data_IF_688064029857
#
_entry.id   IF_688064029857
#
_cell.length_a   1.000
_cell.length_b   1.000
_cell.length_c   1.000
_cell.angle_alpha   90.00
_cell.angle_beta   90.00
_cell.angle_gamma   90.00
#
_symmetry.space_group_name_H-M   'P 1'
#
loop_
_entity.id
_entity.type
_entity.pdbx_description
1 polymer ?
#
# COMPACT_ATOMS: atom_id res chain seq x y z
N UNK A 1 35.37 -2.25 -1.17
CA UNK A 1 34.34 -2.01 -0.11
C UNK A 1 33.54 -3.58 -1.06
N UNK A 2 33.28 -4.53 -0.15
CA UNK A 2 31.92 -5.13 -1.12
C UNK A 2 30.72 -5.51 -0.82
N UNK A 3 29.87 -5.33 -1.99
CA UNK A 3 28.73 -5.13 -2.16
C UNK A 3 28.05 -6.04 -2.01
N UNK A 4 27.42 -6.50 -0.43
CA UNK A 4 26.97 -7.91 -0.59
C UNK A 4 25.64 -7.83 -1.36
N UNK A 5 25.75 -8.89 -2.23
CA UNK A 5 25.24 -9.30 -3.41
C UNK A 5 23.68 -10.24 -2.89
N UNK A 6 22.56 -9.91 -2.76
CA UNK A 6 21.41 -10.80 -2.31
C UNK A 6 20.86 -11.47 -3.11
N UNK A 7 20.64 -12.61 -2.76
CA UNK A 7 20.58 -13.85 -3.23
C UNK A 7 19.19 -14.35 -3.35
N UNK A 8 18.71 -15.21 -4.18
CA UNK A 8 17.09 -15.67 -3.93
C UNK A 8 16.77 -16.64 -2.84
N UNK A 9 17.58 -16.87 -2.53
CA UNK A 9 17.27 -17.58 -0.57
C UNK A 9 17.29 -16.19 0.51
N UNK A 10 18.28 -15.18 0.47
CA UNK A 10 17.66 -14.34 1.38
C UNK A 10 16.62 -14.05 1.06
N UNK A 11 16.19 -13.46 0.18
CA UNK A 11 14.35 -13.17 -0.10
C UNK A 11 13.35 -13.98 0.29
N UNK A 12 13.65 -15.63 0.23
CA UNK A 12 12.76 -16.73 0.22
C UNK A 12 13.25 -16.77 1.91
N UNK A 13 14.42 -16.76 2.61
CA UNK A 13 14.25 -16.81 4.08
C UNK A 13 13.64 -15.60 4.52
N UNK A 14 13.77 -14.14 4.58
CA UNK A 14 12.72 -13.30 4.70
C UNK A 14 11.78 -13.07 4.55
N UNK A 15 10.89 -13.79 3.80
CA UNK A 15 9.54 -13.95 3.62
C UNK A 15 8.86 -15.22 4.44
N UNK A 16 9.57 -15.92 4.88
CA UNK A 16 9.15 -17.02 5.80
C UNK A 16 9.23 -16.80 7.15
N UNK A 17 10.45 -15.42 7.58
CA UNK A 17 10.07 -15.18 8.96
C UNK A 17 8.68 -14.24 9.10
N UNK A 18 8.20 -13.62 8.50
CA UNK A 18 6.86 -13.48 8.75
C UNK A 18 5.48 -13.95 8.44
N UNK A 19 5.08 -14.54 8.98
CA UNK A 19 3.84 -15.21 8.33
C UNK A 19 2.84 -13.76 8.18
N UNK A 20 2.22 -14.08 6.67
CA UNK A 20 1.15 -13.45 6.24
C UNK A 20 -0.11 -13.30 7.49
N UNK A 21 -0.29 -12.07 7.54
CA UNK A 21 -1.13 -11.46 8.72
C UNK A 21 -2.30 -12.01 7.93
N UNK A 22 -2.99 -13.38 8.44
CA UNK A 22 -4.27 -14.09 8.14
C UNK A 22 -5.53 -12.79 8.06
N UNK A 23 -5.38 -12.15 8.72
CA UNK A 23 -6.17 -10.81 8.72
C UNK A 23 -5.95 -9.75 8.82
N UNK A 24 -6.30 -8.81 8.25
CA UNK A 24 -5.38 -7.45 8.31
C UNK A 24 -5.83 -6.38 7.28
N UNK A 25 -5.08 -5.01 7.17
CA UNK A 25 -5.24 -4.39 6.05
C UNK A 25 -3.66 -4.30 5.31
N UNK A 26 -4.06 -4.39 4.17
CA UNK A 26 -2.21 -4.89 3.66
C UNK A 26 -2.45 -3.34 2.60
N UNK A 27 -1.66 -2.33 3.07
CA UNK A 27 -1.17 -1.05 1.44
C UNK A 27 -0.70 -1.65 0.51
N UNK A 28 -1.20 -0.97 -0.63
CA UNK A 28 -1.45 -1.33 -2.02
C UNK A 28 0.41 -1.39 -2.57
N UNK A 29 0.86 -0.19 -2.08
CA UNK A 29 1.95 0.52 -2.63
C UNK A 29 3.52 -0.14 -2.28
N UNK A 30 3.26 -0.83 -0.98
CA UNK A 30 4.48 -0.81 -0.31
C UNK A 30 4.25 -2.31 0.28
N UNK A 31 2.90 -3.45 -0.19
CA UNK A 31 3.01 -4.36 0.18
C UNK A 31 2.33 -5.16 1.62
N UNK A 32 3.20 -3.75 2.91
CA UNK A 32 3.12 -4.48 4.01
C UNK A 32 1.74 -4.28 4.92
N UNK A 33 1.55 -5.46 5.80
CA UNK A 33 0.59 -5.66 6.03
C UNK A 33 0.52 -5.00 7.66
N UNK A 34 -1.30 -4.55 8.18
CA UNK A 34 -0.94 -3.83 9.18
C UNK A 34 -2.54 -4.52 9.88
N UNK A 35 -2.32 -4.53 11.26
CA UNK A 35 -3.49 -5.34 12.24
C UNK A 35 -4.61 -4.81 11.72
N UNK A 36 -4.29 -3.28 12.47
CA UNK A 36 -5.58 -2.17 12.05
C UNK A 36 -5.84 -1.23 11.35
N UNK A 37 -6.71 -0.80 10.84
CA UNK A 37 -7.59 0.64 9.99
C UNK A 37 -6.39 1.85 10.79
N UNK A 38 -6.24 2.39 11.89
CA UNK A 38 -5.68 3.08 12.54
C UNK A 38 -4.26 3.03 11.93
N UNK A 39 -3.36 2.15 12.02
CA UNK A 39 -2.00 2.05 12.05
C UNK A 39 -1.75 2.09 10.24
N UNK A 40 -2.72 1.26 9.30
CA UNK A 40 -2.21 1.95 7.76
C UNK A 40 -2.84 3.62 7.70
N UNK A 41 -3.38 3.82 7.88
CA UNK A 41 -4.00 5.57 8.10
C UNK A 41 -2.49 6.47 8.11
N UNK A 42 -2.39 5.94 9.66
CA UNK A 42 -0.60 6.95 9.92
C UNK A 42 0.20 6.38 8.96
N UNK A 43 0.60 4.79 8.80
CA UNK A 43 1.49 4.38 7.83
C UNK A 43 1.16 5.26 6.71
N UNK A 44 -0.05 5.62 5.96
CA UNK A 44 -0.15 6.13 5.05
C UNK A 44 0.34 7.94 4.87
N UNK A 45 -0.25 8.59 5.82
CA UNK A 45 -0.26 10.24 6.68
C UNK A 45 1.64 10.17 5.98
N UNK A 46 2.49 9.33 7.05
CA UNK A 46 3.75 9.74 7.18
C UNK A 46 4.78 8.87 6.21
N UNK A 47 4.41 8.34 5.16
CA UNK A 47 4.99 7.66 4.39
C UNK A 47 6.24 8.20 3.92
N UNK A 48 6.15 9.64 3.41
CA UNK A 48 7.67 9.96 2.99
C UNK A 48 8.65 10.22 4.00
N UNK A 49 8.51 9.95 5.35
CA UNK A 49 9.72 9.62 6.44
C UNK A 49 10.28 8.33 6.69
N UNK A 50 9.33 7.38 6.17
CA UNK A 50 9.41 6.08 5.92
C UNK A 50 10.37 5.33 4.96
N UNK A 51 10.66 6.23 3.86
CA UNK A 51 11.39 5.93 2.66
C UNK A 51 10.74 5.51 1.47
N UNK A 52 8.94 5.51 1.71
CA UNK A 52 8.15 4.66 0.84
C UNK A 52 7.09 5.50 0.01
N UNK A 53 7.16 5.52 -0.93
CA UNK A 53 6.34 6.81 -1.72
C UNK A 53 4.49 6.00 -1.69
N UNK A 54 4.19 5.74 -0.66
CA UNK A 54 2.73 5.17 -0.24
C UNK A 54 1.42 6.62 -0.30
N UNK A 55 2.01 7.72 0.35
CA UNK A 55 1.44 8.71 0.44
C UNK A 55 0.95 9.20 -1.03
N UNK A 56 2.25 9.11 -2.10
CA UNK A 56 1.98 9.95 -3.59
C UNK A 56 0.81 8.73 -4.31
N UNK A 57 1.22 7.75 -3.92
CA UNK A 57 0.20 6.66 -4.84
C UNK A 57 -0.74 6.70 -4.12
N UNK A 58 -1.14 6.66 -2.84
CA UNK A 58 -2.75 6.85 -2.54
C UNK A 58 -3.23 7.98 -2.95
N UNK A 59 -2.96 9.08 -3.29
CA UNK A 59 -3.29 10.58 -4.08
C UNK A 59 -3.71 10.45 -5.20
N UNK A 60 -2.45 9.98 -6.02
CA UNK A 60 -2.70 9.32 -7.29
C UNK A 60 -4.35 8.52 -7.58
N UNK A 61 -4.36 7.33 -6.55
CA UNK A 61 -5.22 6.31 -6.77
C UNK A 61 -7.02 7.28 -6.61
N UNK A 62 -6.82 7.84 -5.28
CA UNK A 62 -8.04 8.76 -4.78
C UNK A 62 -8.19 9.47 -6.09
N UNK A 63 -7.30 9.88 -6.39
CA UNK A 63 -7.65 10.82 -7.94
C UNK A 63 -8.55 10.21 -8.72
N UNK A 64 -8.02 9.24 -8.82
CA UNK A 64 -8.84 8.47 -9.80
C UNK A 64 -10.01 7.25 -9.82
N UNK A 65 -10.04 7.28 -8.30
CA UNK A 65 -11.29 6.93 -7.77
C UNK A 65 -12.52 7.89 -7.91
N UNK A 66 -12.15 9.64 -8.04
CA UNK A 66 -12.75 10.15 -7.56
C UNK A 66 -13.23 10.64 -9.20
N UNK A 67 -12.20 10.73 -9.90
CA UNK A 67 -12.90 11.22 -11.82
C UNK A 67 -14.18 9.74 -11.85
N UNK A 68 -13.30 8.55 -11.34
CA UNK A 68 -14.41 7.14 -12.10
C UNK A 68 -15.67 7.29 -11.12
N UNK A 69 -15.42 8.44 -10.01
CA UNK A 69 -16.89 8.20 -9.06
C UNK A 69 -17.55 9.54 -9.75
N UNK A 70 -17.27 10.02 -10.68
CA UNK A 70 -17.73 11.08 -11.09
C UNK A 70 -18.16 10.50 -12.61
N UNK A 71 -17.89 9.71 -12.92
CA UNK A 71 -18.32 9.45 -14.13
C UNK A 71 -19.56 8.39 -13.63
N UNK A 72 -19.81 7.61 -12.44
CA UNK A 72 -20.72 6.87 -12.12
C UNK A 72 -21.82 7.43 -11.86
N UNK A 73 -21.34 8.71 -11.08
CA UNK A 73 -22.95 9.91 -10.82
C UNK A 73 -23.21 10.46 -11.75
N UNK A 74 -22.92 10.70 -13.26
CA UNK A 74 -22.78 11.33 -14.34
C UNK A 74 -23.86 10.23 -15.14
N UNK A 75 -24.06 8.84 -14.81
CA UNK A 75 -24.87 7.88 -15.67
C UNK A 75 -26.30 7.44 -14.77
N UNK A 76 -26.35 8.61 -13.28
CA UNK A 76 -27.54 8.10 -13.05
C UNK A 76 -28.67 8.82 -13.89
N UNK A 77 -29.66 8.70 -13.89
CA UNK A 77 -30.88 9.51 -14.45
C UNK A 77 -31.82 10.21 -13.37
N UNK A 78 -31.72 11.22 -13.32
CA UNK A 78 -32.51 11.80 -12.01
C UNK A 78 -34.03 10.93 -12.00
N UNK A 79 -33.57 10.95 -10.26
CA UNK A 79 -34.91 10.81 -10.59
C UNK A 79 -35.87 12.03 -9.83
#
# INVERSE_FOLDING_TARGET
>A
SRRARITVQDILAASQQHPAPQHGYKCVSCCRMFPMLLSIKKHIQNSSREGYSCNAYYRRLKALWEKEGMLQEAAAPGV
#
